data_IF_539214274542
#
_entry.id   IF_539214274542
#
_cell.length_a   1.000
_cell.length_b   1.000
_cell.length_c   1.000
_cell.angle_alpha   90.00
_cell.angle_beta   90.00
_cell.angle_gamma   90.00
#
_symmetry.space_group_name_H-M   'P 1'
#
loop_
_entity.id
_entity.type
_entity.pdbx_description
1 polymer ?
#
# COMPACT_ATOMS: atom_id res chain seq x y z
N UNK A 1 12.44 -36.23 25.69
CA UNK A 1 12.26 -35.32 24.35
C UNK A 1 10.97 -35.26 24.68
N UNK A 2 10.50 -34.13 26.32
CA UNK A 2 8.93 -33.80 25.38
C UNK A 2 9.11 -31.82 26.13
N UNK A 3 10.20 -31.55 26.69
CA UNK A 3 10.41 -30.41 27.39
C UNK A 3 11.16 -29.21 25.80
N UNK A 4 11.58 -29.26 24.63
CA UNK A 4 12.39 -29.11 23.56
C UNK A 4 10.92 -28.47 22.56
N UNK A 5 9.62 -28.71 22.83
CA UNK A 5 8.79 -28.13 21.68
C UNK A 5 7.88 -27.18 22.16
N UNK A 6 7.88 -26.04 23.78
CA UNK A 6 7.16 -25.30 23.79
C UNK A 6 8.04 -23.87 23.55
N UNK A 7 9.10 -23.86 23.32
CA UNK A 7 10.00 -22.11 22.96
C UNK A 7 9.88 -21.85 21.74
N UNK A 8 9.39 -22.78 20.75
CA UNK A 8 8.79 -21.66 19.27
C UNK A 8 7.96 -21.22 19.11
N UNK A 9 7.15 -21.59 19.46
CA UNK A 9 5.84 -20.74 19.59
C UNK A 9 5.25 -19.26 19.93
N UNK A 10 6.18 -18.94 20.63
CA UNK A 10 6.13 -17.04 21.21
C UNK A 10 6.65 -15.92 20.34
N UNK A 11 7.42 -16.50 19.08
CA UNK A 11 7.92 -15.21 18.27
C UNK A 11 7.69 -14.62 17.30
N UNK A 12 5.93 -14.90 17.16
CA UNK A 12 5.25 -14.68 15.93
C UNK A 12 4.27 -13.59 16.20
N UNK A 13 4.85 -12.78 16.86
CA UNK A 13 3.84 -11.69 16.26
C UNK A 13 4.58 -10.34 16.84
N UNK A 14 5.57 -9.99 15.90
CA UNK A 14 5.64 -8.16 15.57
C UNK A 14 5.65 -7.80 14.11
N UNK A 15 4.37 -7.56 13.52
CA UNK A 15 3.77 -6.56 13.09
C UNK A 15 3.66 -5.53 13.08
N UNK A 16 4.72 -4.28 13.13
CA UNK A 16 5.15 -2.97 13.94
C UNK A 16 3.35 -2.33 12.70
N UNK A 17 2.54 -2.32 13.46
CA UNK A 17 1.50 -1.57 12.96
C UNK A 17 1.74 -0.38 12.30
N UNK A 18 2.13 0.29 11.54
CA UNK A 18 1.70 1.52 10.78
C UNK A 18 0.16 1.93 11.63
N UNK A 19 0.22 2.47 12.62
CA UNK A 19 -1.42 2.75 13.10
C UNK A 19 -1.60 3.68 12.22
N UNK A 20 -2.61 3.53 11.67
CA UNK A 20 -3.85 4.50 11.05
C UNK A 20 -3.86 5.43 11.64
N UNK A 21 -4.06 6.43 11.41
CA UNK A 21 -4.44 7.81 12.47
C UNK A 21 -5.71 7.58 13.67
N UNK A 22 -5.21 7.30 14.70
CA UNK A 22 -6.21 6.33 15.99
C UNK A 22 -7.74 7.46 15.53
N UNK A 23 -8.69 6.43 15.53
CA UNK A 23 -9.93 6.63 15.56
C UNK A 23 -10.47 7.75 16.33
N UNK A 24 -9.78 8.14 17.12
CA UNK A 24 -10.11 9.50 18.32
C UNK A 24 -9.25 10.19 17.66
N UNK A 25 -8.31 10.64 16.74
CA UNK A 25 -7.80 12.14 16.03
C UNK A 25 -8.98 12.56 15.20
N UNK A 26 -9.15 13.17 14.73
CA UNK A 26 -9.50 13.73 14.00
C UNK A 26 -9.18 13.51 12.47
N UNK A 27 -9.52 13.04 11.49
CA UNK A 27 -8.83 12.62 10.01
C UNK A 27 -8.69 13.64 9.72
N UNK A 28 -9.08 15.09 9.57
CA UNK A 28 -8.57 16.26 8.78
C UNK A 28 -7.32 16.63 9.57
N UNK A 29 -6.28 16.63 8.55
CA UNK A 29 -5.38 17.47 8.44
C UNK A 29 -5.82 18.94 8.38
N UNK A 30 -5.77 19.50 9.75
CA UNK A 30 -5.11 21.17 10.05
C UNK A 30 -4.04 21.68 8.89
N UNK A 31 -2.64 21.38 9.26
CA UNK A 31 -1.86 22.03 8.99
C UNK A 31 -0.62 20.54 8.59
N UNK A 32 -0.18 20.86 7.65
CA UNK A 32 1.45 19.96 6.67
C UNK A 32 2.00 21.10 7.15
N UNK A 33 3.18 20.93 8.07
CA UNK A 33 5.05 20.94 8.04
C UNK A 33 5.93 20.57 6.88
N UNK A 34 6.92 20.97 6.90
CA UNK A 34 8.33 20.12 6.82
C UNK A 34 9.24 19.96 7.86
N UNK A 35 9.65 18.96 7.94
CA UNK A 35 10.81 19.17 8.86
C UNK A 35 11.91 19.34 8.56
N UNK A 36 13.02 20.16 9.05
CA UNK A 36 13.61 21.10 9.32
C UNK A 36 15.15 20.40 8.73
N UNK A 37 15.53 19.33 9.52
CA UNK A 37 16.53 18.85 9.59
C UNK A 37 16.24 17.52 9.96
N UNK A 38 17.62 16.35 9.53
CA UNK A 38 17.16 15.62 10.01
C UNK A 38 16.99 15.33 11.68
N UNK A 39 16.37 14.14 12.07
CA UNK A 39 15.82 13.76 13.70
C UNK A 39 15.79 12.62 13.74
N UNK A 40 15.99 11.74 14.36
CA UNK A 40 15.39 10.39 15.09
C UNK A 40 14.74 10.51 16.39
N UNK A 41 13.37 10.30 16.55
CA UNK A 41 12.67 9.84 17.89
C UNK A 41 12.66 8.49 17.81
N UNK A 42 12.32 8.45 19.27
CA UNK A 42 12.25 6.97 19.85
C UNK A 42 10.68 7.05 20.15
N UNK A 43 9.68 6.00 19.76
CA UNK A 43 8.59 5.94 20.14
C UNK A 43 8.48 4.44 21.23
N UNK A 44 7.90 4.69 22.29
CA UNK A 44 7.51 3.68 22.94
C UNK A 44 5.94 2.99 22.51
N UNK A 45 5.95 1.58 22.54
CA UNK A 45 5.09 1.09 22.06
C UNK A 45 4.86 0.37 23.63
N UNK A 46 3.72 0.01 23.51
CA UNK A 46 3.08 -1.25 24.89
C UNK A 46 2.52 -2.05 23.80
N UNK A 47 3.24 -3.03 24.29
CA UNK A 47 2.92 -4.40 23.56
C UNK A 47 1.56 -5.05 24.21
N UNK A 48 1.04 -5.95 23.50
CA UNK A 48 -0.44 -6.85 24.14
C UNK A 48 0.31 -7.39 25.35
N UNK A 49 1.05 -7.98 25.47
CA UNK A 49 1.54 -8.65 26.83
C UNK A 49 2.38 -7.82 27.71
N UNK A 50 1.70 -6.16 27.34
CA UNK A 50 2.50 -5.21 28.46
C UNK A 50 3.69 -5.16 28.67
N UNK A 51 4.58 -5.28 27.56
CA UNK A 51 5.98 -4.87 27.77
C UNK A 51 6.03 -3.54 26.87
N UNK A 52 7.17 -2.79 26.83
CA UNK A 52 7.22 -1.63 26.30
C UNK A 52 8.43 -1.78 25.25
N UNK A 53 8.11 -1.54 23.76
CA UNK A 53 8.95 -1.49 23.15
C UNK A 53 9.31 -0.25 22.60
N UNK A 54 10.80 0.03 22.01
CA UNK A 54 11.51 1.44 21.83
C UNK A 54 11.53 1.15 20.58
N UNK A 55 10.51 1.98 19.18
CA UNK A 55 10.86 2.18 17.64
C UNK A 55 11.90 3.36 17.20
N UNK A 56 12.65 2.90 16.44
CA UNK A 56 13.22 4.54 15.81
C UNK A 56 11.91 5.32 14.81
N UNK A 57 11.93 6.02 15.10
CA UNK A 57 11.35 7.14 14.05
C UNK A 57 11.78 7.81 13.24
N UNK A 58 12.65 7.58 12.08
CA UNK A 58 13.62 8.00 11.05
C UNK A 58 12.59 9.33 10.47
N UNK A 59 12.98 10.86 10.85
CA UNK A 59 12.44 12.03 10.30
C UNK A 59 13.98 13.00 9.89
N UNK A 60 13.94 13.01 7.72
CA UNK A 60 14.64 13.25 7.45
C UNK A 60 14.33 14.77 6.73
N UNK A 61 15.09 15.59 6.25
CA UNK A 61 14.90 17.12 5.75
C UNK A 61 13.71 16.55 4.90
N UNK A 62 12.87 17.90 5.02
CA UNK A 62 12.16 17.70 4.01
C UNK A 62 10.90 16.74 3.44
N UNK A 63 10.45 15.68 4.79
CA UNK A 63 9.47 14.90 5.29
C UNK A 63 8.60 15.77 5.81
N UNK A 64 7.32 15.27 5.79
CA UNK A 64 5.72 15.72 6.37
C UNK A 64 5.38 15.59 7.53
N UNK A 65 5.11 15.99 8.15
CA UNK A 65 4.54 16.17 9.01
C UNK A 65 2.83 16.75 8.94
N UNK A 66 2.26 15.89 9.13
CA UNK A 66 0.77 15.98 9.23
C UNK A 66 0.17 16.71 10.50
N UNK A 67 -1.09 17.74 11.02
CA UNK A 67 -1.24 18.50 12.31
C UNK A 67 -2.83 18.07 12.35
N UNK A 68 -2.87 17.62 13.27
CA UNK A 68 -4.52 16.59 13.48
C UNK A 68 -4.82 17.50 15.11
N UNK A 69 -6.53 17.67 15.02
CA UNK A 69 -7.04 17.63 16.37
C UNK A 69 -7.51 16.51 16.85
N UNK A 70 -7.60 16.20 18.28
CA UNK A 70 -8.59 15.37 18.91
C UNK A 70 -9.56 15.38 18.49
N UNK A 71 -10.83 14.61 18.33
CA UNK A 71 -12.00 15.03 17.95
C UNK A 71 -13.11 15.52 19.27
N UNK A 72 -12.67 15.25 20.80
CA UNK A 72 -13.59 15.92 21.53
C UNK A 72 -12.84 16.45 22.37
N UNK A 73 -11.57 16.79 22.26
CA UNK A 73 -10.53 17.84 23.01
C UNK A 73 -9.64 18.53 22.29
N UNK A 74 -9.26 19.92 22.43
CA UNK A 74 -8.73 20.54 21.57
C UNK A 74 -7.43 20.37 21.88
N UNK A 75 -6.65 19.02 21.76
CA UNK A 75 -5.42 18.75 21.48
C UNK A 75 -4.54 18.83 20.23
N UNK A 76 -3.70 19.18 19.68
CA UNK A 76 -3.07 18.64 18.78
C UNK A 76 -2.08 17.42 18.47
N UNK A 77 -2.24 17.03 17.41
CA UNK A 77 -1.21 15.39 16.97
C UNK A 77 -0.36 15.84 16.33
N UNK A 78 0.35 15.21 15.96
CA UNK A 78 1.76 15.31 14.68
C UNK A 78 1.72 14.26 14.26
N UNK A 79 1.39 13.82 12.87
CA UNK A 79 1.40 12.66 12.41
C UNK A 79 1.90 12.83 11.39
N UNK A 80 2.95 11.30 10.97
CA UNK A 80 3.74 11.10 10.66
C UNK A 80 3.11 10.22 9.34
N UNK A 81 3.72 8.88 8.38
CA UNK A 81 3.37 7.78 7.47
C UNK A 81 3.07 6.81 8.84
N UNK A 82 4.20 7.26 9.71
CA UNK A 82 4.01 5.48 10.47
C UNK A 82 4.14 5.82 11.75
N UNK A 83 3.79 7.15 12.53
CA UNK A 83 3.67 7.45 13.96
C UNK A 83 2.71 9.01 14.34
N UNK A 84 2.23 9.03 15.29
CA UNK A 84 1.48 9.71 15.52
C UNK A 84 1.66 10.07 17.09
N UNK A 85 2.29 11.48 17.55
CA UNK A 85 3.16 12.02 18.36
C UNK A 85 2.13 13.42 18.96
N UNK A 86 1.66 12.82 20.40
CA UNK A 86 0.79 13.91 21.25
C UNK A 86 1.96 15.11 21.63
N UNK A 87 1.30 16.12 21.50
CA UNK A 87 2.30 17.54 21.98
C UNK A 87 1.74 18.47 22.53
N UNK A 88 2.31 18.55 23.60
CA UNK A 88 1.93 19.43 24.67
C UNK A 88 3.04 20.66 24.84
N UNK A 89 2.24 22.20 24.65
CA UNK A 89 2.72 23.55 24.52
C UNK A 89 3.69 23.53 23.55
N UNK A 90 3.64 22.59 22.06
CA UNK A 90 4.94 22.47 21.41
C UNK A 90 5.98 21.78 21.70
N UNK A 91 5.87 21.14 22.67
CA UNK A 91 7.13 19.84 22.67
C UNK A 91 6.53 18.47 22.73
N UNK A 92 7.62 17.86 22.03
CA UNK A 92 7.39 16.24 22.23
C UNK A 92 7.04 15.97 23.66
N UNK A 93 6.16 14.98 23.67
CA UNK A 93 5.97 14.17 25.10
C UNK A 93 6.87 13.81 25.59
N UNK A 94 7.29 13.60 27.09
CA UNK A 94 8.49 12.29 27.41
C UNK A 94 9.03 11.65 26.88
N UNK A 95 7.20 10.46 26.67
CA UNK A 95 7.10 9.21 26.75
C UNK A 95 7.55 9.06 25.23
N UNK A 96 7.43 9.68 24.50
CA UNK A 96 7.63 9.56 22.81
C UNK A 96 8.88 10.33 22.26
N UNK A 97 9.85 10.74 22.75
CA UNK A 97 11.30 11.36 22.14
C UNK A 97 12.10 10.30 23.45
N UNK A 98 13.24 10.38 22.35
CA UNK A 98 14.68 9.86 23.18
C UNK A 98 15.12 10.99 23.92
N UNK A 99 15.87 10.47 24.97
CA UNK A 99 16.67 11.55 26.03
C UNK A 99 17.70 12.55 25.15
N UNK A 100 17.78 12.22 23.80
CA UNK A 100 18.89 12.90 23.23
C UNK A 100 18.39 14.20 22.35
N UNK A 101 16.57 14.50 22.62
CA UNK A 101 15.61 15.56 22.24
C UNK A 101 14.55 15.77 23.41
N UNK A 102 14.69 15.74 24.20
CA UNK A 102 13.59 15.76 25.17
C UNK A 102 14.06 17.54 25.67
N UNK A 103 12.89 18.15 25.60
CA UNK A 103 12.93 19.68 25.18
C UNK A 103 13.10 20.23 24.25
N UNK A 104 13.36 18.85 23.21
CA UNK A 104 13.10 19.83 21.49
C UNK A 104 11.69 20.44 21.53
N UNK A 105 11.58 21.81 20.32
CA UNK A 105 10.36 22.35 20.72
C UNK A 105 10.29 22.00 19.07
N UNK A 106 8.93 22.19 19.08
CA UNK A 106 8.43 21.17 17.37
C UNK A 106 8.99 22.24 16.40
N UNK A 107 8.80 23.79 17.11
CA UNK A 107 9.14 25.00 15.95
C UNK A 107 10.47 24.71 15.62
N UNK A 108 11.35 24.47 16.34
CA UNK A 108 12.84 24.41 16.00
C UNK A 108 13.37 22.98 15.07
N UNK A 109 12.09 21.83 14.71
CA UNK A 109 12.38 21.16 13.64
C UNK A 109 11.76 21.07 12.60
N UNK A 110 10.54 22.24 12.29
CA UNK A 110 9.38 22.39 11.74
C UNK A 110 9.84 23.56 10.61
N UNK A 111 9.54 23.30 9.51
CA UNK A 111 9.49 24.61 8.57
C UNK A 111 8.23 24.58 7.96
N UNK A 112 7.89 25.79 7.24
CA UNK A 112 6.91 25.93 5.88
C UNK A 112 5.52 25.11 6.40
N UNK A 113 5.41 25.72 7.43
CA UNK A 113 3.64 24.97 7.70
C UNK A 113 2.97 26.16 7.29
N UNK A 114 1.97 25.18 6.76
CA UNK A 114 0.47 25.60 5.62
C UNK A 114 -0.50 25.07 5.91
N UNK A 115 -1.86 25.39 5.94
CA UNK A 115 -2.55 24.96 6.29
C UNK A 115 -3.77 24.35 5.06
N UNK A 116 -3.76 23.03 5.35
CA UNK A 116 -4.29 22.31 4.11
C UNK A 116 -5.89 22.98 4.27
N UNK A 117 -6.23 22.55 3.13
CA UNK A 117 -7.41 23.37 2.27
C UNK A 117 -7.58 22.50 0.95
N UNK A 118 -8.23 21.73 0.64
CA UNK A 118 -8.72 20.81 0.19
C UNK A 118 -10.03 20.33 -0.15
N UNK A 119 -11.14 20.13 -1.17
CA UNK A 119 -12.35 20.28 -1.27
C UNK A 119 -13.14 18.34 -1.42
N UNK A 120 -13.01 17.62 -0.63
CA UNK A 120 -12.97 16.58 -0.55
C UNK A 120 -14.79 15.73 -0.61
N UNK A 121 -14.78 14.92 -1.64
CA UNK A 121 -16.00 14.66 -2.23
C UNK A 121 -16.12 12.91 -2.30
N UNK A 122 -17.02 12.44 -1.17
CA UNK A 122 -16.98 10.98 -0.78
C UNK A 122 -17.45 10.19 -2.35
N UNK A 123 -17.14 9.38 -2.78
CA UNK A 123 -17.40 8.44 -4.04
C UNK A 123 -18.35 7.17 -3.60
N UNK A 124 -18.98 6.60 -4.02
CA UNK A 124 -19.89 5.41 -3.84
C UNK A 124 -20.03 4.52 -5.33
N UNK A 125 -19.44 3.61 -5.18
CA UNK A 125 -19.78 2.57 -6.03
C UNK A 125 -20.68 1.17 -6.26
N UNK A 126 -20.84 0.32 -6.69
CA UNK A 126 -21.38 -0.98 -6.29
C UNK A 126 -20.48 -1.67 -6.80
N UNK A 127 -19.75 -3.18 -5.78
CA UNK A 127 -18.72 -3.79 -6.56
C UNK A 127 -19.41 -5.14 -5.64
N UNK A 128 -18.44 -5.84 -5.57
CA UNK A 128 -18.61 -7.28 -4.92
C UNK A 128 -17.53 -7.94 -4.30
N UNK A 129 -18.22 -8.94 -3.22
CA UNK A 129 -17.18 -9.32 -2.30
C UNK A 129 -16.92 -10.78 -2.84
N UNK A 130 -15.79 -10.36 -3.95
CA UNK A 130 -14.44 -10.90 -4.37
C UNK A 130 -13.28 -11.85 -3.47
N UNK A 131 -12.71 -12.84 -3.95
CA UNK A 131 -11.53 -13.49 -3.27
C UNK A 131 -10.29 -13.77 -4.40
N UNK A 132 -10.66 -14.24 -5.15
CA UNK A 132 -9.66 -14.66 -6.37
C UNK A 132 -9.94 -14.42 -8.02
N UNK A 133 -9.03 -14.39 -8.37
CA UNK A 133 -9.46 -14.22 -10.03
C UNK A 133 -10.41 -15.91 -10.53
N UNK A 134 -10.31 -16.47 -9.97
CA UNK A 134 -11.78 -17.33 -10.46
C UNK A 134 -12.87 -16.97 -9.55
N UNK A 135 -13.77 -15.92 -8.84
CA UNK A 135 -14.65 -15.61 -8.42
C UNK A 135 -14.90 -14.24 -10.24
N UNK A 136 -13.77 -13.70 -10.54
CA UNK A 136 -13.97 -13.27 -11.75
C UNK A 136 -14.02 -13.75 -12.85
N UNK A 137 -13.54 -15.09 -13.40
CA UNK A 137 -13.47 -15.62 -14.31
C UNK A 137 -14.82 -16.32 -14.48
N UNK A 138 -15.45 -16.76 -12.99
CA UNK A 138 -16.55 -17.59 -13.23
C UNK A 138 -17.91 -16.45 -13.28
N UNK A 139 -17.55 -14.87 -13.38
CA UNK A 139 -18.19 -14.02 -13.03
C UNK A 139 -18.58 -13.49 -12.07
N UNK A 140 -19.02 -12.40 -11.83
CA UNK A 140 -19.46 -11.58 -10.77
C UNK A 140 -21.11 -11.77 -9.82
N UNK A 141 -22.24 -12.45 -10.81
CA UNK A 141 -23.43 -12.27 -10.64
C UNK A 141 -23.67 -13.42 -8.92
N UNK A 142 -22.75 -14.48 -8.84
CA UNK A 142 -22.28 -15.21 -8.11
C UNK A 142 -22.06 -14.70 -6.76
N UNK A 143 -21.52 -13.72 -6.73
CA UNK A 143 -20.83 -13.08 -5.88
C UNK A 143 -21.99 -11.74 -4.95
N UNK A 144 -21.64 -11.71 -3.20
CA UNK A 144 -22.07 -10.96 -2.91
C UNK A 144 -21.75 -9.52 -3.48
N UNK A 145 -22.67 -8.72 -3.30
CA UNK A 145 -22.73 -7.49 -4.24
C UNK A 145 -22.71 -6.78 -2.54
N UNK A 146 -21.74 -5.80 -2.74
CA UNK A 146 -21.43 -4.57 -1.65
C UNK A 146 -21.15 -3.06 -2.37
N UNK A 147 -21.31 -2.20 -1.31
CA UNK A 147 -21.18 -0.62 -1.51
C UNK A 147 -19.23 -0.55 -1.32
N UNK A 148 -18.42 -0.18 -2.42
CA UNK A 148 -17.49 0.24 -2.51
C UNK A 148 -17.50 2.01 -1.99
N UNK A 149 -16.74 2.13 -1.19
CA UNK A 149 -16.65 3.69 -0.96
C UNK A 149 -15.15 4.53 -0.89
N UNK A 150 -14.92 5.31 -1.23
CA UNK A 150 -13.49 6.24 -1.37
C UNK A 150 -13.49 7.68 -1.16
N UNK A 151 -12.85 8.52 -1.04
CA UNK A 151 -12.43 9.69 -1.06
C UNK A 151 -11.76 10.56 -2.22
N UNK A 152 -12.24 11.34 -2.82
CA UNK A 152 -11.98 11.85 -4.04
C UNK A 152 -11.36 13.54 -3.55
N UNK A 153 -10.07 13.51 -3.41
CA UNK A 153 -9.71 14.92 -2.71
C UNK A 153 -9.21 16.03 -3.73
N UNK A 154 -9.37 17.31 -4.06
CA UNK A 154 -8.96 17.54 -4.89
C UNK A 154 -8.29 18.70 -3.98
N UNK A 155 -7.28 19.58 -4.45
CA UNK A 155 -6.69 20.49 -3.86
C UNK A 155 -6.91 21.80 -4.32
N UNK A 156 -6.78 22.14 -3.44
CA UNK A 156 -7.43 23.76 -3.37
C UNK A 156 -6.55 25.15 -3.14
N UNK A 157 -5.02 24.64 -3.50
CA UNK A 157 -4.37 25.84 -3.50
C UNK A 157 -3.69 26.90 -4.16
N UNK A 158 -3.29 27.74 -4.14
CA UNK A 158 -3.09 29.08 -4.89
C UNK A 158 -2.74 29.01 -6.33
N UNK A 159 -1.72 28.06 -6.68
CA UNK A 159 -1.43 27.28 -7.73
C UNK A 159 -2.33 26.98 -8.68
N UNK A 160 -3.30 26.12 -8.21
CA UNK A 160 -4.46 24.98 -8.69
C UNK A 160 -5.52 25.59 -9.32
N UNK A 161 -5.70 27.31 -8.70
CA UNK A 161 -6.87 27.58 -8.91
C UNK A 161 -7.30 27.50 -10.33
N UNK A 162 -6.39 28.00 -11.55
CA UNK A 162 -6.63 27.80 -13.10
C UNK A 162 -7.07 26.52 -13.52
N UNK A 163 -6.70 25.36 -12.60
CA UNK A 163 -6.82 24.07 -13.12
C UNK A 163 -8.22 23.47 -13.45
N UNK A 164 -8.80 23.40 -14.49
CA UNK A 164 -10.91 22.96 -14.88
C UNK A 164 -11.05 21.61 -14.70
N UNK A 165 -10.06 20.65 -15.14
CA UNK A 165 -10.02 19.45 -14.85
C UNK A 165 -8.84 18.86 -14.29
N UNK A 166 -8.85 18.09 -13.27
CA UNK A 166 -7.87 17.93 -12.41
C UNK A 166 -7.33 16.50 -12.96
N UNK A 167 -5.89 15.89 -13.16
CA UNK A 167 -5.32 14.73 -13.24
C UNK A 167 -5.85 14.23 -11.69
N UNK A 168 -5.70 12.49 -12.26
CA UNK A 168 -5.91 12.00 -10.61
C UNK A 168 -5.13 10.93 -10.68
N UNK A 169 -4.49 10.55 -9.10
CA UNK A 169 -3.90 9.41 -8.75
C UNK A 169 -4.52 8.54 -7.72
N UNK A 170 -4.61 7.60 -8.21
CA UNK A 170 -5.46 6.38 -6.95
C UNK A 170 -4.21 6.23 -5.93
N UNK A 171 -4.57 5.99 -4.91
CA UNK A 171 -3.92 6.01 -3.77
C UNK A 171 -4.34 4.39 -3.38
N UNK A 172 -3.80 3.79 -3.41
CA UNK A 172 -3.84 1.90 -3.03
C UNK A 172 -3.38 2.02 -1.95
N UNK A 173 -4.11 1.60 -0.56
CA UNK A 173 -2.90 1.52 0.63
C UNK A 173 -2.48 0.05 1.04
N UNK A 174 -1.38 0.10 1.96
CA UNK A 174 -0.90 -1.28 1.79
C UNK A 174 -1.71 -1.86 2.88
N UNK A 175 -1.09 -3.33 3.30
CA UNK A 175 -1.82 -3.88 4.34
C UNK A 175 -2.02 -3.31 5.20
N UNK A 176 -1.86 -2.55 5.97
CA UNK A 176 -2.05 -1.85 7.19
C UNK A 176 -3.26 -0.90 6.70
N UNK A 177 -3.90 -0.70 5.86
CA UNK A 177 -5.38 -0.07 5.41
C UNK A 177 -4.90 1.51 5.03
N UNK A 178 -3.55 2.04 5.24
CA UNK A 178 -3.34 3.26 4.90
C UNK A 178 -2.11 3.48 3.66
N UNK A 179 -2.03 4.89 3.65
CA UNK A 179 -1.34 5.32 2.61
C UNK A 179 -0.39 6.04 2.98
N UNK A 180 0.61 6.31 2.50
CA UNK A 180 1.90 7.16 2.63
C UNK A 180 1.49 8.32 2.46
N UNK A 181 1.73 9.46 3.55
CA UNK A 181 0.97 10.41 3.21
C UNK A 181 1.98 11.49 2.11
N UNK A 182 3.06 11.29 2.49
CA UNK A 182 4.09 12.17 1.75
C UNK A 182 3.58 12.47 0.44
N UNK A 183 3.24 11.40 -0.16
CA UNK A 183 2.92 11.01 -2.02
C UNK A 183 1.83 12.27 -2.02
N UNK A 184 0.90 11.88 -0.92
CA UNK A 184 -0.40 12.50 -1.27
C UNK A 184 -0.18 14.05 -1.36
N UNK A 185 0.56 14.63 -0.69
CA UNK A 185 0.81 16.06 -0.30
C UNK A 185 1.42 16.61 -1.31
N UNK A 186 2.74 15.34 -2.19
CA UNK A 186 3.42 16.32 -3.37
C UNK A 186 2.24 16.07 -4.37
N UNK A 187 1.65 15.05 -4.63
CA UNK A 187 0.36 15.37 -5.75
C UNK A 187 -0.30 16.86 -5.74
N UNK A 188 -0.92 16.86 -4.56
CA UNK A 188 -1.32 18.08 -4.46
C UNK A 188 -0.97 19.39 -4.59
N UNK A 189 0.55 19.41 -4.02
CA UNK A 189 1.49 20.50 -4.71
C UNK A 189 1.72 20.24 -5.92
N UNK A 190 1.55 19.27 -7.01
CA UNK A 190 1.41 19.75 -7.90
C UNK A 190 0.51 19.54 -8.72
N UNK A 191 -0.76 20.33 -7.99
CA UNK A 191 -2.05 19.81 -8.58
C UNK A 191 -2.67 18.71 -9.08
N UNK A 192 -2.28 17.60 -8.68
CA UNK A 192 -2.96 16.16 -9.17
C UNK A 192 -3.87 15.97 -7.91
N UNK A 193 -5.32 15.95 -8.40
CA UNK A 193 -6.19 14.83 -7.17
C UNK A 193 -6.18 13.88 -6.65
N UNK A 194 -6.30 13.44 -5.49
CA UNK A 194 -6.03 12.08 -5.32
C UNK A 194 -7.39 11.18 -4.85
N UNK A 195 -7.82 10.01 -5.14
CA UNK A 195 -8.61 8.88 -5.14
C UNK A 195 -8.34 7.91 -4.21
N UNK A 196 -8.73 7.32 -2.53
CA UNK A 196 -8.31 6.63 -1.85
C UNK A 196 -9.80 5.76 -2.10
N UNK A 197 -9.61 4.77 -2.45
CA UNK A 197 -10.52 3.35 -2.31
C UNK A 197 -10.73 2.78 -1.17
N UNK A 198 -11.61 2.66 -0.24
CA UNK A 198 -11.48 1.82 0.91
C UNK A 198 -11.71 0.61 0.89
N UNK A 199 -10.84 -0.07 0.23
CA UNK A 199 -11.35 -1.53 -0.07
C UNK A 199 -11.68 -2.56 0.81
N UNK A 200 -11.12 -2.50 2.11
CA UNK A 200 -10.90 -3.29 3.44
C UNK A 200 -12.08 -3.01 4.02
N UNK A 201 -12.59 -1.63 4.11
CA UNK A 201 -13.46 -1.31 4.75
C UNK A 201 -15.08 -1.39 4.02
N UNK A 202 -14.82 -1.63 2.52
CA UNK A 202 -15.73 -2.45 2.03
C UNK A 202 -16.60 -3.43 2.56
N UNK A 203 -15.36 -4.46 2.96
CA UNK A 203 -15.78 -5.60 3.56
C UNK A 203 -15.60 -5.97 5.01
N UNK A 204 -15.49 -4.78 5.63
CA UNK A 204 -15.99 -4.81 6.95
C UNK A 204 -14.45 -5.12 8.30
N UNK A 205 -13.30 -4.70 7.59
CA UNK A 205 -11.86 -4.61 8.16
C UNK A 205 -11.53 -3.08 7.75
N UNK A 206 -10.47 -3.01 8.85
CA UNK A 206 -10.02 -1.26 9.13
C UNK A 206 -8.21 -1.60 8.00
N UNK A 207 -7.67 -3.21 7.83
CA UNK A 207 -6.37 -3.61 8.07
C UNK A 207 -6.20 -5.10 7.51
N UNK A 208 -5.67 -5.61 6.74
CA UNK A 208 -5.43 -6.77 5.84
C UNK A 208 -4.39 -7.17 6.64
N UNK A 209 -4.02 -6.85 8.18
CA UNK A 209 -2.88 -7.95 8.73
C UNK A 209 -3.86 -9.02 9.28
N UNK A 210 -2.68 -10.20 9.04
CA UNK A 210 -2.77 -11.68 9.08
C UNK A 210 -3.60 -11.59 10.25
N UNK A 211 -4.55 -12.26 10.70
CA UNK A 211 -5.01 -12.69 12.20
C UNK A 211 -4.65 -14.17 12.54
N UNK A 212 -3.62 -13.74 13.03
CA UNK A 212 -2.90 -15.53 13.36
C UNK A 212 -3.95 -16.36 14.26
N UNK A 213 -4.91 -15.46 14.70
CA UNK A 213 -5.77 -16.77 15.61
C UNK A 213 -6.78 -17.48 14.87
N UNK A 214 -6.60 -17.13 13.28
CA UNK A 214 -7.34 -17.54 12.60
C UNK A 214 -7.26 -17.84 10.97
N UNK A 215 -5.92 -17.45 10.98
CA UNK A 215 -5.35 -18.21 10.07
C UNK A 215 -5.65 -17.65 8.69
N UNK A 216 -6.38 -16.37 7.90
CA UNK A 216 -6.94 -16.10 7.18
C UNK A 216 -6.40 -14.74 6.81
N UNK A 217 -6.33 -14.55 5.44
CA UNK A 217 -6.51 -13.36 4.69
C UNK A 217 -7.83 -12.88 4.09
N UNK A 218 -8.19 -11.36 4.83
CA UNK A 218 -9.29 -11.25 4.89
C UNK A 218 -10.11 -10.63 3.41
N UNK A 219 -9.03 -10.08 2.28
CA UNK A 219 -9.32 -8.88 1.51
C UNK A 219 -7.77 -9.25 0.40
N UNK A 220 -8.04 -10.14 -0.85
CA UNK A 220 -7.14 -10.45 -1.96
C UNK A 220 -6.51 -8.72 -2.63
N UNK A 221 -5.43 -9.21 -3.22
CA UNK A 221 -5.30 -8.08 -4.03
C UNK A 221 -6.03 -8.15 -5.67
N UNK A 222 -7.02 -9.15 -5.76
CA UNK A 222 -7.84 -9.04 -7.03
C UNK A 222 -9.05 -8.51 -6.09
N UNK A 223 -9.45 -8.12 -5.48
CA UNK A 223 -10.64 -6.96 -4.41
C UNK A 223 -10.47 -5.92 -4.43
N UNK A 224 -8.78 -5.95 -4.28
CA UNK A 224 -8.45 -4.07 -4.69
C UNK A 224 -8.42 -4.06 -6.38
N UNK A 225 -8.18 -5.27 -7.55
CA UNK A 225 -7.93 -4.38 -8.81
C UNK A 225 -9.22 -4.26 -8.77
N UNK A 226 -11.00 -5.23 -8.36
CA UNK A 226 -11.90 -4.81 -8.79
C UNK A 226 -12.63 -3.91 -8.28
N UNK A 227 -12.11 -3.19 -7.48
CA UNK A 227 -12.99 -1.68 -6.64
C UNK A 227 -11.63 -1.14 -7.18
N UNK A 228 -10.52 -1.11 -7.97
CA UNK A 228 -9.94 0.08 -8.59
C UNK A 228 -10.27 0.37 -10.19
N UNK A 229 -10.97 -0.99 -10.99
CA UNK A 229 -11.09 -0.49 -11.74
C UNK A 229 -12.36 -0.02 -11.98
N UNK A 230 -13.51 -0.50 -11.25
CA UNK A 230 -15.00 -0.04 -11.24
C UNK A 230 -14.84 1.09 -10.64
N UNK A 231 -14.56 1.75 -9.84
CA UNK A 231 -14.19 2.96 -8.85
C UNK A 231 -13.72 4.30 -10.07
N UNK A 232 -12.43 3.73 -11.14
CA UNK A 232 -11.87 4.29 -12.01
C UNK A 232 -12.85 5.07 -13.00
N UNK A 233 -14.23 4.21 -13.31
CA UNK A 233 -15.34 4.47 -14.25
C UNK A 233 -16.25 5.46 -13.23
N UNK A 234 -16.58 5.38 -12.65
CA UNK A 234 -16.67 6.71 -11.52
C UNK A 234 -16.31 7.72 -11.22
N UNK A 235 -14.94 7.63 -10.89
CA UNK A 235 -14.34 9.03 -10.78
C UNK A 235 -14.24 9.40 -11.99
N UNK A 236 -13.75 9.07 -13.06
CA UNK A 236 -14.12 9.90 -14.85
C UNK A 236 -14.85 10.89 -15.05
N UNK A 237 -16.14 10.12 -14.61
CA UNK A 237 -17.40 10.70 -15.05
C UNK A 237 -17.22 12.46 -13.80
N UNK A 238 -16.43 12.26 -13.00
CA UNK A 238 -16.90 13.78 -12.03
C UNK A 238 -16.23 14.80 -13.28
N UNK A 239 -16.99 15.99 -13.43
CA UNK A 239 -16.66 17.28 -14.21
C UNK A 239 -15.34 18.05 -14.20
N UNK A 240 -15.13 17.49 -12.84
CA UNK A 240 -13.63 18.42 -12.63
C UNK A 240 -12.48 17.69 -12.78
N UNK A 241 -12.74 16.09 -13.25
CA UNK A 241 -11.59 15.26 -13.48
C UNK A 241 -11.27 14.61 -14.76
N UNK A 242 -9.75 15.28 -15.31
CA UNK A 242 -9.45 14.59 -16.42
C UNK A 242 -9.37 13.31 -16.70
N UNK A 243 -10.35 12.72 -17.64
CA UNK A 243 -10.80 11.14 -17.91
C UNK A 243 -9.37 10.57 -18.10
N UNK A 244 -8.58 10.87 -19.28
CA UNK A 244 -7.22 10.43 -19.89
C UNK A 244 -6.12 10.73 -19.07
N UNK A 245 -6.46 11.51 -17.76
CA UNK A 245 -5.04 11.63 -17.15
C UNK A 245 -5.34 11.29 -15.35
N UNK A 246 -5.57 9.86 -15.73
CA UNK A 246 -6.00 9.15 -14.08
C UNK A 246 -4.73 8.06 -14.06
N UNK A 247 -3.91 7.69 -13.23
CA UNK A 247 -2.88 7.24 -12.99
C UNK A 247 -3.64 6.76 -11.37
N UNK A 248 -2.38 5.21 -11.25
CA UNK A 248 -2.42 4.35 -10.07
C UNK A 248 -1.33 4.16 -9.45
N UNK A 249 -1.36 4.39 -7.99
CA UNK A 249 0.03 4.36 -7.39
C UNK A 249 -0.44 3.17 -5.92
N UNK A 250 0.55 2.56 -5.81
CA UNK A 250 0.22 2.03 -4.13
C UNK A 250 1.40 1.06 -3.74
N UNK A 251 1.41 0.66 -2.82
CA UNK A 251 2.35 0.15 -1.41
C UNK A 251 1.90 -0.95 -1.19
N UNK A 252 3.52 -2.24 -1.52
CA UNK A 252 2.87 -3.31 -0.64
C UNK A 252 1.77 -4.17 -1.40
N UNK A 253 1.10 -4.66 -1.07
CA UNK A 253 -0.40 -4.76 -1.68
C UNK A 253 -1.05 -4.56 -2.50
N UNK A 254 -1.00 -2.89 -1.84
CA UNK A 254 -1.18 -2.02 -2.92
C UNK A 254 -0.29 -1.56 -4.14
N UNK A 255 0.59 -1.97 -4.10
CA UNK A 255 1.61 -1.63 -5.58
C UNK A 255 1.54 -3.29 -6.34
N UNK A 256 1.03 -4.43 -5.82
CA UNK A 256 0.46 -5.59 -6.64
C UNK A 256 -0.99 -5.58 -7.04
N UNK A 257 -2.04 -4.63 -6.55
CA UNK A 257 -2.87 -4.29 -7.25
C UNK A 257 -2.83 -3.28 -8.22
N UNK A 258 -1.48 -2.46 -8.11
CA UNK A 258 -1.46 -1.35 -9.36
C UNK A 258 -0.65 -1.97 -10.29
N UNK A 259 0.03 -3.14 -10.09
CA UNK A 259 0.74 -4.04 -11.43
C UNK A 259 -0.56 -4.78 -11.86
N UNK A 260 -1.44 -5.26 -11.23
CA UNK A 260 -3.14 -6.14 -11.62
C UNK A 260 -3.22 -5.81 -12.25
N UNK A 261 -3.78 -4.05 -11.95
CA UNK A 261 -5.17 -3.45 -12.74
C UNK A 261 -4.86 -2.90 -14.26
N UNK A 262 -3.95 -3.72 -14.45
CA UNK A 262 -3.23 -3.28 -15.81
C UNK A 262 -3.36 -4.27 -17.09
N UNK A 263 -3.31 -5.75 -16.49
CA UNK A 263 -3.11 -6.85 -16.65
C UNK A 263 -4.98 -6.90 -17.34
N UNK A 264 -4.16 -7.24 -18.95
CA UNK A 264 -5.45 -7.95 -19.48
C UNK A 264 -6.89 -8.74 -19.64
N UNK A 265 -6.28 -9.86 -18.60
CA UNK A 265 -6.87 -10.91 -17.65
C UNK A 265 -7.57 -10.09 -17.23
N UNK A 266 -7.65 -9.53 -16.31
CA UNK A 266 -8.49 -8.51 -15.44
C UNK A 266 -9.29 -7.74 -15.88
N UNK A 267 -9.00 -6.90 -16.70
CA UNK A 267 -9.52 -5.84 -17.83
C UNK A 267 -10.64 -6.59 -18.82
N UNK A 268 -10.57 -7.70 -19.33
CA UNK A 268 -11.55 -8.24 -20.37
C UNK A 268 -12.89 -8.93 -19.30
N UNK A 269 -11.97 -9.35 -18.10
CA UNK A 269 -13.02 -9.86 -17.04
C UNK A 269 -13.95 -8.78 -16.63
N UNK A 270 -13.65 -7.29 -15.83
CA UNK A 270 -14.40 -6.50 -14.79
C UNK A 270 -14.67 -5.70 -16.38
N UNK A 271 -13.88 -5.21 -17.14
CA UNK A 271 -14.70 -4.64 -18.41
C UNK A 271 -14.81 -2.88 -17.97
N UNK A 272 -13.87 -2.24 -17.84
CA UNK A 272 -14.04 -0.87 -17.31
C UNK A 272 -13.79 -0.03 -18.63
N UNK A 273 -14.54 0.61 -18.73
CA UNK A 273 -14.71 2.14 -19.93
C UNK A 273 -13.73 2.97 -19.55
N UNK A 274 -13.04 2.99 -18.82
CA UNK A 274 -11.64 4.20 -18.67
C UNK A 274 -10.53 2.88 -18.50
N UNK A 275 -9.28 2.91 -18.70
CA UNK A 275 -7.84 2.80 -18.28
C UNK A 275 -6.67 3.78 -17.60
N UNK A 276 -6.18 3.19 -16.65
CA UNK A 276 -5.04 3.96 -16.24
C UNK A 276 -4.09 4.29 -17.17
N UNK A 277 -3.81 5.65 -16.97
CA UNK A 277 -2.77 5.99 -17.90
C UNK A 277 -1.23 6.34 -17.30
N UNK A 278 -1.02 5.82 -16.00
CA UNK A 278 -0.11 5.99 -15.35
C UNK A 278 0.14 4.59 -14.18
N UNK A 279 0.71 3.96 -14.04
CA UNK A 279 1.01 2.80 -12.83
C UNK A 279 2.39 3.01 -12.32
N UNK A 280 2.07 3.13 -10.58
CA UNK A 280 3.34 3.01 -9.87
C UNK A 280 3.58 2.22 -8.65
N UNK A 281 4.00 1.18 -8.52
CA UNK A 281 4.22 -0.15 -7.76
C UNK A 281 4.91 0.33 -6.88
N UNK A 282 4.79 0.22 -5.37
CA UNK A 282 6.29 0.62 -4.68
C UNK A 282 6.04 -1.00 -4.18
N UNK A 283 7.21 -1.82 -4.17
CA UNK A 283 7.39 -3.06 -3.13
C UNK A 283 6.77 -4.02 -3.62
N UNK A 284 6.19 -4.25 -4.57
CA UNK A 284 4.72 -4.85 -5.29
C UNK A 284 5.24 -6.34 -4.48
N UNK A 285 4.45 -7.37 -4.69
CA UNK A 285 4.66 -8.78 -5.25
C UNK A 285 4.56 -9.08 -6.80
N UNK A 286 5.08 -9.54 -7.37
CA UNK A 286 4.83 -9.64 -8.44
C UNK A 286 4.30 -10.92 -9.17
N UNK A 287 3.15 -10.86 -9.61
CA UNK A 287 2.44 -12.42 -10.01
C UNK A 287 3.02 -12.52 -11.83
N UNK A 288 2.54 -13.84 -11.42
CA UNK A 288 2.58 -14.68 -12.97
C UNK A 288 1.29 -14.50 -13.71
N UNK A 289 1.08 -14.30 -14.79
CA UNK A 289 -0.29 -15.18 -15.80
C UNK A 289 0.01 -15.63 -16.91
N UNK A 290 -0.25 -16.82 -17.40
CA UNK A 290 -0.73 -17.16 -18.91
C UNK A 290 -0.54 -16.18 -20.12
N UNK A 291 -1.61 -15.24 -19.98
CA UNK A 291 -1.72 -14.20 -20.49
C UNK A 291 -1.41 -13.04 -19.97
N UNK A 292 0.07 -12.92 -19.88
CA UNK A 292 0.72 -11.76 -19.59
C UNK A 292 0.64 -10.29 -20.25
N UNK A 293 -0.43 -10.17 -21.15
CA UNK A 293 -0.85 -9.02 -22.23
C UNK A 293 -1.23 -8.03 -21.21
N UNK A 294 -0.87 -6.69 -21.11
CA UNK A 294 -1.21 -5.40 -20.43
C UNK A 294 -1.90 -4.44 -21.42
N UNK A 295 -2.32 -3.60 -20.62
CA UNK A 295 -2.70 -2.46 -21.35
C UNK A 295 -1.52 -1.32 -22.15
N UNK A 296 -0.45 -1.64 -21.85
CA UNK A 296 0.65 -1.03 -22.24
C UNK A 296 1.20 0.31 -22.13
N UNK A 297 0.23 0.99 -20.75
CA UNK A 297 0.51 2.00 -20.20
C UNK A 297 1.85 1.77 -19.39
N UNK A 298 2.38 2.97 -19.02
CA UNK A 298 3.74 3.52 -17.83
C UNK A 298 3.33 2.89 -16.96
N UNK A 299 4.72 2.04 -16.60
CA UNK A 299 4.50 1.03 -15.10
C UNK A 299 5.71 1.42 -14.70
N UNK A 300 5.90 1.91 -13.54
CA UNK A 300 7.15 1.65 -12.87
C UNK A 300 7.31 0.82 -11.65
N UNK A 301 7.95 -0.13 -10.89
CA UNK A 301 8.07 -1.09 -10.23
C UNK A 301 9.86 -0.56 -9.48
N UNK A 302 9.23 0.08 -7.83
CA UNK A 302 10.43 0.70 -7.08
C UNK A 302 10.44 -0.81 -6.36
N UNK A 303 11.61 -1.26 -6.29
CA UNK A 303 11.65 -2.06 -4.83
C UNK A 303 13.00 -1.94 -4.10
N UNK A 304 13.24 -2.90 -2.96
CA UNK A 304 14.79 -2.91 -1.96
C UNK A 304 15.33 -4.26 -2.60
N UNK A 305 16.70 -3.97 -2.71
CA UNK A 305 17.54 -5.67 -2.76
C UNK A 305 17.01 -6.32 -1.59
N UNK A 306 16.94 -5.70 -0.48
CA UNK A 306 16.81 -6.60 0.90
C UNK A 306 15.49 -6.71 1.27
N UNK A 307 14.04 -6.46 0.28
CA UNK A 307 13.09 -6.83 0.50
C UNK A 307 12.85 -8.33 0.83
N UNK A 308 11.99 -8.46 1.60
CA UNK A 308 11.54 -10.07 2.15
C UNK A 308 10.24 -10.39 0.89
N UNK A 309 10.05 -9.32 -0.40
CA UNK A 309 9.41 -10.01 -1.28
C UNK A 309 10.49 -10.14 -2.80
N UNK A 310 10.52 -11.09 -3.19
CA UNK A 310 11.88 -10.94 -3.81
C UNK A 310 11.56 -10.00 -5.08
N UNK A 311 12.71 -9.21 -5.33
CA UNK A 311 12.64 -8.23 -6.61
C UNK A 311 12.59 -8.99 -7.87
N UNK A 312 13.54 -10.09 -7.72
CA UNK A 312 13.77 -11.19 -8.97
C UNK A 312 12.53 -11.29 -9.97
N UNK A 313 10.96 -11.71 -8.86
CA UNK A 313 10.00 -12.32 -9.28
C UNK A 313 9.55 -11.04 -10.45
N UNK A 314 9.97 -9.96 -10.22
CA UNK A 314 9.60 -8.69 -10.70
C UNK A 314 10.73 -8.02 -12.16
N UNK A 315 11.48 -8.54 -12.15
CA UNK A 315 12.65 -9.14 -13.17
C UNK A 315 12.04 -9.70 -14.19
N UNK A 316 11.69 -11.13 -13.63
CA UNK A 316 11.19 -12.24 -14.37
C UNK A 316 9.37 -11.08 -14.92
N UNK A 317 8.82 -10.61 -14.63
CA UNK A 317 7.73 -10.14 -15.37
C UNK A 317 8.49 -8.80 -16.18
N UNK A 318 9.25 -8.01 -15.58
CA UNK A 318 9.66 -6.97 -16.89
C UNK A 318 10.06 -7.89 -17.98
N UNK A 319 10.83 -8.86 -18.00
CA UNK A 319 11.31 -9.55 -19.49
C UNK A 319 10.43 -10.25 -20.05
N UNK A 320 9.25 -10.95 -19.00
CA UNK A 320 7.79 -11.11 -20.05
C UNK A 320 7.29 -10.00 -21.06
N UNK A 321 7.39 -8.85 -20.22
CA UNK A 321 6.74 -8.09 -20.76
C UNK A 321 7.90 -7.52 -21.98
N UNK A 322 8.52 -6.66 -21.79
CA UNK A 322 9.09 -6.74 -23.07
C UNK A 322 9.53 -7.70 -24.16
N UNK A 323 9.60 -9.00 -23.96
CA UNK A 323 9.13 -10.10 -24.82
C UNK A 323 7.77 -10.08 -25.68
N UNK A 324 6.88 -9.40 -25.24
CA UNK A 324 5.85 -9.18 -25.30
C UNK A 324 5.53 -7.83 -26.35
N UNK A 325 7.03 -6.94 -25.93
CA UNK A 325 6.65 -5.60 -26.82
C UNK A 325 6.51 -4.48 -25.98
N UNK A 326 6.03 -4.51 -25.06
CA UNK A 326 5.90 -4.09 -23.93
C UNK A 326 6.80 -3.21 -23.32
N UNK A 327 7.33 -1.77 -24.13
CA UNK A 327 8.59 -1.83 -23.57
C UNK A 327 8.38 -0.26 -22.82
N UNK A 328 7.19 -0.20 -22.38
CA UNK A 328 7.11 1.32 -21.17
C UNK A 328 6.73 0.54 -19.70
N UNK A 329 7.56 -0.82 -19.49
CA UNK A 329 8.17 -1.23 -18.11
C UNK A 329 9.09 -1.31 -17.42
N UNK A 330 9.60 -0.69 -16.63
CA UNK A 330 10.43 -0.07 -15.94
C UNK A 330 10.67 -0.59 -14.18
N UNK A 331 12.08 -1.64 -13.94
CA UNK A 331 11.96 -2.15 -12.42
C UNK A 331 12.89 -1.18 -12.32
N UNK A 332 13.37 -0.71 -10.99
CA UNK A 332 14.20 0.12 -10.02
C UNK A 332 14.59 -0.45 -8.68
N UNK A 333 15.92 -1.49 -9.02
CA UNK A 333 16.03 -1.65 -7.39
C UNK A 333 17.23 -1.05 -6.66
N UNK A 334 16.20 -0.53 -5.18
CA UNK A 334 17.54 0.06 -4.58
C UNK A 334 18.46 -0.47 -3.85
N UNK A 335 19.85 -0.76 -4.27
CA UNK A 335 20.85 -1.07 -3.10
C UNK A 335 20.71 -1.25 -1.83
N UNK A 336 20.63 -1.50 -0.19
CA UNK A 336 20.17 -1.76 1.23
C UNK A 336 18.93 -1.10 1.77
N UNK A 337 18.18 -1.22 0.28
CA UNK A 337 16.63 -0.90 0.51
C UNK A 337 15.70 -2.15 1.44
N UNK A 338 15.12 -1.85 2.38
CA UNK A 338 14.45 -2.86 2.97
C UNK A 338 12.62 -3.15 2.30
N UNK A 339 11.91 -3.86 2.48
CA UNK A 339 10.36 -3.49 2.41
C UNK A 339 10.08 -1.86 3.28
N UNK A 340 8.90 -1.22 2.76
CA UNK A 340 8.54 -0.28 3.19
C UNK A 340 9.79 1.09 3.70
N UNK A 341 10.79 1.22 2.46
CA UNK A 341 11.76 1.66 2.93
C UNK A 341 11.55 3.52 2.67
N UNK A 342 10.17 3.41 2.39
CA UNK A 342 9.89 5.17 2.07
C UNK A 342 9.38 5.01 3.61
N UNK A 343 9.17 4.49 4.62
CA UNK A 343 8.42 4.81 5.71
C UNK A 343 9.12 5.66 6.99
N UNK A 344 8.67 6.49 7.70
CA UNK A 344 8.89 7.10 8.63
C UNK A 344 9.75 5.90 10.32
N UNK A 345 9.29 5.31 10.36
CA UNK A 345 9.56 4.07 10.88
C UNK A 345 10.60 2.95 10.73
N UNK A 346 10.68 2.02 11.53
CA UNK A 346 11.41 0.57 11.29
C UNK A 346 10.37 -0.72 12.25
N UNK A 347 10.53 -1.70 11.95
CA UNK A 347 10.11 -3.04 12.56
C UNK A 347 10.75 -3.79 11.71
N UNK A 348 10.73 -4.90 12.32
CA UNK A 348 10.56 -6.59 11.61
C UNK A 348 9.21 -6.83 11.48
N UNK A 349 8.95 -7.61 10.11
CA UNK A 349 8.35 -8.32 10.00
C UNK A 349 8.16 -9.76 10.23
N UNK A 350 7.74 -10.44 10.99
CA UNK A 350 7.97 -12.03 11.31
C UNK A 350 7.35 -12.93 10.16
N UNK A 351 7.86 -14.13 9.83
CA UNK A 351 7.40 -15.05 8.76
C UNK A 351 6.95 -14.76 7.54
N UNK A 352 7.48 -13.43 7.25
CA UNK A 352 6.83 -12.90 5.71
C UNK A 352 8.06 -13.13 4.43
N UNK A 353 9.45 -13.86 4.51
CA UNK A 353 10.39 -13.99 3.86
C UNK A 353 9.57 -14.87 2.39
N UNK A 354 9.30 -14.54 1.79
CA UNK A 354 8.60 -14.96 0.35
C UNK A 354 10.15 -15.75 -0.28
N UNK A 355 10.12 -17.25 -0.65
CA UNK A 355 11.40 -17.82 -0.97
C UNK A 355 11.29 -16.97 -2.99
N UNK A 356 12.48 -16.64 -2.87
CA UNK A 356 13.19 -16.44 -4.08
C UNK A 356 12.49 -17.79 -5.42
N UNK A 357 12.39 -18.56 -4.84
CA UNK A 357 11.81 -19.88 -5.88
C UNK A 357 10.59 -20.04 -6.03
N UNK A 358 9.53 -19.21 -5.16
CA UNK A 358 8.21 -19.41 -5.35
C UNK A 358 7.29 -18.86 -6.03
N UNK A 359 6.67 -19.15 -6.98
CA UNK A 359 6.19 -18.64 -8.22
C UNK A 359 4.20 -19.33 -8.02
N UNK A 360 3.98 -17.60 -7.86
CA UNK A 360 2.09 -17.83 -8.30
C UNK A 360 1.77 -17.63 -9.66
N UNK A 361 0.82 -18.33 -10.31
CA UNK A 361 0.92 -18.27 -11.62
C UNK A 361 -0.84 -18.23 -11.61
N UNK A 362 -1.43 -17.55 -12.61
CA UNK A 362 -2.87 -17.80 -13.18
C UNK A 362 -2.99 -18.35 -14.30
N UNK A 363 -3.45 -19.18 -14.75
CA UNK A 363 -3.98 -19.84 -15.94
C UNK A 363 -5.15 -19.08 -16.93
N UNK A 364 -5.06 -19.35 -18.26
CA UNK A 364 -6.40 -18.62 -19.15
C UNK A 364 -7.82 -19.13 -18.28
N UNK A 365 -7.95 -19.99 -17.57
CA UNK A 365 -9.05 -20.17 -17.12
C UNK A 365 -9.23 -19.55 -15.59
N UNK A 366 -8.53 -18.89 -14.92
CA UNK A 366 -8.46 -18.55 -14.13
C UNK A 366 -8.04 -19.16 -12.92
N UNK A 367 -7.69 -20.26 -12.74
CA UNK A 367 -7.11 -21.34 -11.71
C UNK A 367 -5.91 -21.02 -11.75
N UNK A 368 -5.58 -21.02 -10.04
CA UNK A 368 -4.73 -20.85 -9.49
C UNK A 368 -3.48 -21.64 -9.25
N UNK A 369 -2.14 -21.18 -9.56
CA UNK A 369 -0.88 -22.70 -9.26
C UNK A 369 0.19 -22.05 -8.81
N UNK A 370 0.55 -22.63 -7.80
CA UNK A 370 1.49 -22.57 -6.75
C UNK A 370 2.83 -23.29 -6.86
N UNK A 371 4.34 -22.77 -7.23
CA UNK A 371 5.56 -23.57 -7.25
C UNK A 371 6.35 -23.59 -6.06
N UNK A 372 6.30 -23.57 -4.90
CA UNK A 372 6.69 -23.26 -3.93
C UNK A 372 8.72 -23.13 -3.71
N UNK A 373 9.15 -24.70 -4.10
CA UNK A 373 10.28 -24.75 -4.31
C UNK A 373 11.01 -25.49 -5.42
N UNK A 374 10.25 -26.21 -5.72
CA UNK A 374 10.41 -26.90 -6.75
C UNK A 374 10.23 -26.65 -8.24
N UNK A 375 11.32 -26.54 -8.76
CA UNK A 375 11.01 -26.19 -10.63
C UNK A 375 9.89 -26.78 -11.29
N UNK A 376 9.92 -28.46 -11.06
CA UNK A 376 8.96 -29.26 -11.79
C UNK A 376 7.81 -29.31 -10.70
N UNK A 377 7.57 -28.91 -9.49
CA UNK A 377 6.21 -29.51 -8.95
C UNK A 377 5.08 -28.20 -8.90
N UNK A 378 4.28 -28.12 -9.91
CA UNK A 378 3.29 -26.77 -9.94
C UNK A 378 1.68 -28.02 -8.79
N UNK A 379 1.41 -27.02 -8.24
CA UNK A 379 0.19 -27.27 -7.19
C UNK A 379 -0.72 -26.64 -7.80
N UNK A 380 -1.65 -27.37 -8.48
CA UNK A 380 -3.12 -26.43 -8.66
C UNK A 380 -3.77 -26.41 -7.31
N UNK A 381 -3.88 -25.30 -6.92
CA UNK A 381 -5.17 -25.08 -5.91
C UNK A 381 -6.16 -24.52 -5.81
N UNK A 382 -6.85 -24.56 -7.14
CA UNK A 382 -8.17 -24.36 -7.57
C UNK A 382 -8.65 -26.16 -8.43
N UNK A 383 -7.80 -26.79 -8.55
CA UNK A 383 -8.38 -27.84 -9.60
C UNK A 383 -9.11 -28.75 -8.32
N UNK A 384 -8.20 -28.62 -7.11
CA UNK A 384 -9.17 -30.01 -6.41
C UNK A 384 -10.30 -29.29 -5.00
N UNK A 385 -11.04 -29.08 -5.95
CA UNK A 385 -12.26 -28.93 -5.11
C UNK A 385 -11.96 -27.34 -4.77
N UNK A 386 -11.70 -26.50 -5.46
CA UNK A 386 -11.27 -24.98 -5.78
C UNK A 386 -9.95 -24.95 -4.21
N UNK A 387 -9.77 -23.77 -4.50
CA UNK A 387 -8.65 -22.70 -3.32
C UNK A 387 -9.64 -23.46 -2.17
N UNK A 388 -10.65 -23.25 -1.89
CA UNK A 388 -11.66 -23.43 -0.81
C UNK A 388 -12.47 -24.37 -0.25
N UNK A 389 -12.27 -25.08 -1.32
CA UNK A 389 -12.85 -26.76 -0.86
C UNK A 389 -14.93 -26.46 -0.95
N UNK A 390 -14.61 -25.08 -0.39
CA UNK A 390 -16.55 -24.74 -1.13
C UNK A 390 -16.40 -23.19 -1.13
N UNK A 391 -16.42 -22.78 -1.93
CA UNK A 391 -16.47 -21.20 -2.82
C UNK A 391 -16.09 -20.52 -0.90
N UNK A 392 -15.15 -19.66 -1.16
CA UNK A 392 -14.82 -19.07 0.35
C UNK A 392 -14.17 -19.85 1.34
N UNK A 393 -13.46 -20.99 1.35
CA UNK A 393 -12.95 -21.07 2.07
C UNK A 393 -11.53 -20.78 2.09
N UNK A 394 -11.18 -19.63 2.87
CA UNK A 394 -10.30 -18.49 3.16
C UNK A 394 -9.25 -19.44 3.81
N UNK A 395 -9.62 -20.28 5.33
CA UNK A 395 -7.88 -20.73 5.71
C UNK A 395 -7.51 -21.91 4.38
N UNK A 396 -7.86 -22.76 2.97
CA UNK A 396 -7.48 -23.34 2.56
C UNK A 396 -6.27 -22.20 1.61
N UNK A 397 -6.95 -21.29 1.16
CA UNK A 397 -6.20 -20.07 0.48
C UNK A 397 -4.59 -19.72 1.07
N UNK A 398 -5.22 -19.83 2.80
CA UNK A 398 -3.88 -19.22 3.38
C UNK A 398 -2.85 -20.43 3.65
N UNK A 399 -3.23 -21.39 3.58
CA UNK A 399 -2.58 -22.32 3.50
C UNK A 399 -1.83 -22.75 2.66
N UNK A 400 -2.51 -22.94 1.18
CA UNK A 400 -1.61 -22.61 0.53
C UNK A 400 0.03 -21.58 0.03
N UNK A 401 -0.77 -20.51 0.40
CA UNK A 401 0.36 -19.33 0.22
C UNK A 401 1.26 -19.53 1.22
N UNK A 402 1.10 -20.35 2.19
CA UNK A 402 2.23 -20.46 3.38
C UNK A 402 3.43 -21.67 3.06
N UNK A 403 3.03 -22.37 1.76
CA UNK A 403 3.96 -22.95 0.92
C UNK A 403 5.46 -22.07 0.19
N UNK A 404 4.81 -20.85 0.01
CA UNK A 404 5.29 -19.51 -0.48
C UNK A 404 6.31 -19.16 0.77
N UNK A 405 5.44 -19.20 1.47
CA UNK A 405 6.10 -18.00 2.67
C UNK A 405 7.48 -18.86 3.43
N UNK A 406 8.41 -18.21 3.70
CA UNK A 406 9.80 -18.47 4.38
C UNK A 406 9.54 -18.35 5.86
N UNK A 407 10.72 -19.31 6.84
CA UNK A 407 10.65 -18.56 8.44
C UNK A 407 11.79 -17.82 8.29
N UNK A 408 11.62 -16.48 8.95
CA UNK A 408 12.27 -15.62 9.12
C UNK A 408 11.62 -14.05 9.56
N UNK A 409 12.57 -13.54 10.25
CA UNK A 409 12.20 -12.03 10.41
C UNK A 409 12.80 -10.85 9.25
N UNK A 410 12.26 -9.99 8.54
CA UNK A 410 12.84 -9.36 7.59
C UNK A 410 12.52 -7.88 8.29
N UNK A 411 14.22 -6.95 8.46
CA UNK A 411 13.36 -5.59 8.32
C UNK A 411 12.78 -4.73 7.74
N UNK A 412 12.42 -4.01 8.28
CA UNK A 412 11.85 -2.71 7.11
C UNK A 412 11.78 -1.32 7.85
N UNK A 413 12.66 -0.78 7.28
CA UNK A 413 13.49 0.66 7.51
C UNK A 413 13.10 1.55 6.55
N UNK A 414 13.39 2.72 7.23
CA UNK A 414 13.65 3.99 6.05
C UNK A 414 15.03 3.73 5.50
N UNK A 415 15.08 3.96 4.25
CA UNK A 415 16.30 4.23 3.29
C UNK A 415 16.46 5.69 2.83
N UNK A 416 16.89 6.63 3.22
CA UNK A 416 16.98 8.02 3.24
C UNK A 416 17.54 7.90 1.28
N UNK A 417 18.60 7.25 0.89
CA UNK A 417 18.55 7.54 -0.54
C UNK A 417 17.43 7.03 -1.40
N UNK A 418 17.06 5.79 -1.11
CA UNK A 418 16.34 4.73 -1.81
C UNK A 418 14.80 5.46 -1.84
N UNK A 419 14.52 6.54 -0.97
CA UNK A 419 13.15 7.18 -0.42
C UNK A 419 13.64 8.39 -1.57
N UNK A 420 14.68 9.69 -1.53
CA UNK A 420 15.05 10.38 -2.39
C UNK A 420 15.45 10.29 -3.69
N UNK A 421 15.68 8.95 -4.23
CA UNK A 421 15.32 8.15 -5.69
C UNK A 421 13.65 8.61 -6.08
N UNK A 422 13.38 7.51 -5.24
CA UNK A 422 11.72 7.77 -5.16
C UNK A 422 11.01 8.45 -5.38
N UNK A 423 11.39 9.24 -4.71
CA UNK A 423 10.72 10.90 -4.50
C UNK A 423 10.68 11.54 -5.89
N UNK A 424 11.99 11.15 -6.63
CA UNK A 424 12.28 12.00 -7.82
C UNK A 424 11.81 11.41 -8.74
N UNK A 425 11.83 10.37 -9.22
CA UNK A 425 11.64 9.03 -9.64
C UNK A 425 9.57 9.26 -9.81
N UNK A 426 9.59 9.53 -8.76
CA UNK A 426 7.70 9.90 -8.43
C UNK A 426 7.05 11.20 -9.36
N UNK A 427 7.96 12.06 -8.62
CA UNK A 427 7.34 13.43 -9.37
C UNK A 427 7.90 13.87 -10.96
N UNK A 428 9.05 13.05 -11.61
CA UNK A 428 9.02 13.26 -13.17
C UNK A 428 7.99 12.40 -13.96
N UNK A 429 8.04 11.06 -13.43
CA UNK A 429 6.72 10.50 -14.19
C UNK A 429 5.34 11.14 -13.77
N UNK A 430 4.95 11.60 -12.77
CA UNK A 430 3.31 12.26 -12.37
C UNK A 430 3.58 13.49 -13.70
N UNK A 431 4.51 14.74 -13.40
CA UNK A 431 5.18 15.78 -14.38
C UNK A 431 4.24 14.80 -15.77
N UNK A 432 5.68 13.84 -15.97
CA UNK A 432 5.81 13.41 -17.44
C UNK A 432 4.26 13.06 -18.65
N UNK A 433 3.49 12.20 -17.53
CA UNK A 433 2.34 11.13 -17.84
C UNK A 433 1.00 11.79 -17.88
N UNK A 434 0.74 12.49 -16.43
CA UNK A 434 -0.08 13.10 -16.30
C UNK A 434 -0.17 14.60 -16.29
N UNK A 435 0.73 15.00 -16.18
CA UNK A 435 0.69 17.00 -16.27
C UNK A 435 1.07 17.26 -17.93
N UNK A 436 1.70 16.77 -18.15
CA UNK A 436 1.99 17.01 -19.92
C UNK A 436 0.73 16.04 -20.71
#
# INVERSE_FOLDING_TARGET
MKKLLRIVVLGLLFISNAKAVPKWIDSKILEVCRVKQDIILNMNWKLDDGRWELEPIYLTKGDYLSIHKKKKKNQKYYATSSAVFPVKNNEWDKVTVSKKYEGVKIKDIIVDCRKVKSKTKKISYNTYDIFTQEDLFNGLKDNKKIKGKGELVFPVQKNCKKVKKYPVMFLIHHSGGDIMMDYKHILHEMCVATFEPYIFRARGHESNFYDTTKDIAWTTEQAGVLDSLISLDVVSKNKKVNASKIGIMGWSYGGTVTIEAQNNFNIDLIKPKNKFALHLALYPYCFSYENSKTTNAPLFILMGDKDYLPHTLCEEYIKVQDDLGNKNKKLVVFIGATHSYDKTGSGYVDGSIVSPECRIYTDNNGELWVRPNDPEKWFNITANGGWFGKKGDKKLYSNAMRLCWGYGASLAERNANAYEQTMKIFKDTVEKYLLN
#
